data_IF_918016460668
#
_entry.id   IF_918016460668
#
_cell.length_a   1.000
_cell.length_b   1.000
_cell.length_c   1.000
_cell.angle_alpha   90.00
_cell.angle_beta   90.00
_cell.angle_gamma   90.00
#
_symmetry.space_group_name_H-M   'P 1'
#
loop_
_entity.id
_entity.type
_entity.pdbx_description
1 polymer ?
#
# COMPACT_ATOMS: atom_id res chain seq x y z
N UNK A 1 -7.80 -2.49 -10.21
CA UNK A 1 -6.98 -1.28 -9.92
C UNK A 1 -7.51 -0.29 -10.93
N UNK A 2 -8.18 -0.20 -11.86
CA UNK A 2 -8.14 0.70 -12.88
C UNK A 2 -9.48 2.06 -12.34
N UNK A 3 -9.94 2.57 -11.43
CA UNK A 3 -10.47 3.16 -10.75
C UNK A 3 -9.32 4.39 -10.55
N UNK A 4 -8.38 4.12 -10.12
CA UNK A 4 -7.54 5.45 -10.18
C UNK A 4 -6.45 5.39 -11.10
N UNK A 5 -5.32 6.39 -11.58
CA UNK A 5 -4.10 6.05 -11.98
C UNK A 5 -3.05 6.95 -11.11
N UNK A 6 -2.44 6.06 -10.85
CA UNK A 6 -1.31 6.65 -9.75
C UNK A 6 0.21 6.18 -10.06
N UNK A 7 1.16 7.09 -10.01
CA UNK A 7 2.32 6.66 -10.46
C UNK A 7 3.60 5.39 -10.48
N UNK A 8 2.76 5.09 -8.91
CA UNK A 8 3.47 4.60 -8.00
C UNK A 8 2.71 2.83 -8.03
N UNK A 9 1.41 2.93 -8.51
CA UNK A 9 0.51 1.86 -9.25
C UNK A 9 1.49 0.22 -8.96
N UNK A 10 2.20 0.48 -10.38
CA UNK A 10 2.84 -0.43 -10.52
C UNK A 10 4.07 -0.92 -9.91
N UNK A 11 4.59 -0.38 -8.78
CA UNK A 11 5.70 -0.81 -8.41
C UNK A 11 4.98 -1.29 -6.77
N UNK A 12 4.28 -0.77 -6.57
CA UNK A 12 3.26 -1.03 -5.24
C UNK A 12 2.62 -2.29 -5.94
N UNK A 13 2.13 -2.83 -6.94
CA UNK A 13 1.54 -4.22 -7.08
C UNK A 13 3.29 -5.15 -7.18
N UNK A 14 4.28 -4.70 -7.56
CA UNK A 14 5.46 -5.70 -7.59
C UNK A 14 5.54 -6.08 -6.37
N UNK A 15 5.19 -5.34 -4.91
CA UNK A 15 5.78 -5.73 -3.46
C UNK A 15 4.59 -6.47 -3.51
N UNK A 16 2.94 -6.14 -3.76
CA UNK A 16 1.86 -7.32 -3.14
C UNK A 16 2.16 -8.85 -4.15
N UNK A 17 3.00 -8.53 -5.34
CA UNK A 17 3.55 -10.10 -5.80
C UNK A 17 4.10 -10.47 -5.13
N UNK A 18 5.41 -10.00 -4.15
CA UNK A 18 6.36 -10.90 -3.72
C UNK A 18 6.16 -10.82 -2.67
N UNK A 19 5.28 -9.95 -1.73
CA UNK A 19 5.10 -10.21 -0.51
C UNK A 19 3.92 -10.95 0.02
N UNK A 20 4.04 -12.02 0.58
CA UNK A 20 2.87 -13.42 0.80
C UNK A 20 1.75 -12.93 1.69
N UNK A 21 1.83 -11.90 2.01
CA UNK A 21 0.47 -11.09 3.39
C UNK A 21 1.04 -9.37 3.01
N UNK A 22 0.23 -8.87 2.75
CA UNK A 22 0.04 -7.66 3.59
C UNK A 22 -1.10 -7.25 4.33
N UNK A 23 -0.49 -7.57 5.96
CA UNK A 23 -1.12 -7.51 6.97
C UNK A 23 0.09 -6.27 7.50
N UNK A 24 -0.94 -5.55 8.63
CA UNK A 24 -0.77 -5.00 9.78
C UNK A 24 0.79 -4.02 9.53
N UNK A 25 0.52 -3.56 8.30
CA UNK A 25 1.82 -2.31 7.80
C UNK A 25 1.76 -1.09 8.12
N UNK A 26 2.61 -0.52 8.14
CA UNK A 26 2.61 1.16 8.05
C UNK A 26 3.16 1.57 6.54
N UNK A 27 2.65 3.05 6.03
CA UNK A 27 3.44 3.35 5.05
C UNK A 27 4.27 3.47 4.48
N UNK A 28 5.58 3.52 6.08
CA UNK A 28 7.16 3.26 5.88
C UNK A 28 7.38 2.39 5.42
N UNK A 29 6.95 0.87 5.07
CA UNK A 29 7.41 -0.31 5.02
C UNK A 29 7.20 -0.01 3.51
N UNK A 30 6.56 0.43 2.83
CA UNK A 30 6.23 0.72 1.05
C UNK A 30 7.47 1.41 0.76
N UNK A 31 7.49 2.69 0.79
CA UNK A 31 8.77 3.53 0.69
C UNK A 31 9.77 3.18 0.77
N UNK A 32 10.05 2.19 2.07
CA UNK A 32 11.78 1.61 1.88
C UNK A 32 12.20 0.58 1.09
N UNK A 33 11.05 -0.68 0.43
CA UNK A 33 11.06 -1.36 -0.61
C UNK A 33 11.10 -0.41 -1.96
N UNK A 34 10.93 1.00 -1.92
CA UNK A 34 10.78 1.61 -3.52
C UNK A 34 12.08 2.43 -3.49
N UNK A 35 12.19 2.89 -2.22
CA UNK A 35 13.44 3.99 -2.38
C UNK A 35 13.81 4.09 -0.56
N UNK A 36 14.38 4.18 0.18
CA UNK A 36 14.20 4.58 1.64
C UNK A 36 14.64 5.92 1.63
N UNK A 37 15.44 6.60 0.99
CA UNK A 37 16.35 7.98 1.56
C UNK A 37 15.27 9.12 0.06
N UNK A 38 14.13 8.67 -0.62
CA UNK A 38 13.48 10.05 -1.02
C UNK A 38 12.14 10.52 -0.27
N UNK A 39 12.27 11.60 -0.01
CA UNK A 39 10.89 12.50 -0.03
C UNK A 39 9.66 12.45 -0.38
N UNK A 40 10.59 12.57 -2.19
CA UNK A 40 9.12 12.15 -2.98
C UNK A 40 8.52 11.12 -2.52
N UNK A 41 9.20 9.74 -2.69
CA UNK A 41 8.78 8.29 -3.02
C UNK A 41 7.55 8.26 -1.30
N UNK A 42 8.07 8.82 -0.54
CA UNK A 42 7.41 8.86 0.92
C UNK A 42 6.12 9.75 0.40
N UNK A 43 6.06 10.50 0.28
CA UNK A 43 4.78 11.25 0.06
C UNK A 43 3.70 10.85 -1.19
N UNK A 44 4.27 10.36 -2.06
CA UNK A 44 3.64 9.38 -3.38
C UNK A 44 3.23 8.28 -2.77
N UNK A 45 4.46 7.16 -1.57
CA UNK A 45 3.24 6.02 -1.00
C UNK A 45 2.21 6.75 0.03
N UNK A 46 2.21 7.76 0.62
CA UNK A 46 0.86 8.17 1.65
C UNK A 46 -0.61 8.49 0.31
N UNK A 47 -0.09 9.14 -0.69
CA UNK A 47 -0.93 9.54 -1.50
C UNK A 47 -1.99 8.09 -2.25
N UNK A 48 -0.45 7.23 -2.87
CA UNK A 48 -1.01 6.05 -2.83
C UNK A 48 -2.32 5.14 -1.92
N UNK A 49 -1.63 5.14 -0.53
CA UNK A 49 -2.24 4.48 0.44
C UNK A 49 -3.77 5.05 0.40
N UNK A 50 -4.23 6.80 0.41
CA UNK A 50 -5.03 7.06 0.66
C UNK A 50 -6.03 6.79 -0.59
N UNK A 51 -5.87 6.82 -2.26
CA UNK A 51 -6.50 5.91 -2.99
C UNK A 51 -7.11 4.60 -3.04
N UNK A 52 -5.48 3.38 -2.29
CA UNK A 52 -6.27 2.52 -2.00
C UNK A 52 -7.23 2.02 -0.80
N UNK A 53 -7.21 2.98 0.19
CA UNK A 53 -8.34 2.31 1.18
C UNK A 53 -9.47 3.28 0.83
N UNK A 54 -9.39 4.37 0.09
CA UNK A 54 -10.75 5.03 -0.75
C UNK A 54 -11.69 4.02 -1.58
N UNK A 55 -10.33 3.08 -2.67
CA UNK A 55 -11.05 2.40 -3.70
C UNK A 55 -11.07 0.83 -2.64
N UNK A 56 -11.29 0.46 -1.70
CA UNK A 56 -11.23 -0.85 -0.87
C UNK A 56 -10.17 -1.47 -1.24
N UNK A 57 -8.91 -1.19 -1.41
CA UNK A 57 -7.97 -2.52 -1.61
C UNK A 57 -7.12 -2.20 -0.35
N UNK A 58 -7.29 -1.19 0.58
CA UNK A 58 -6.53 -1.27 1.96
C UNK A 58 -8.02 -1.54 3.13
N UNK A 59 -8.11 -1.80 4.20
CA UNK A 59 -8.48 -1.02 4.99
C UNK A 59 -7.92 -0.57 6.13
N UNK A 60 -8.39 0.27 6.96
CA UNK A 60 -7.63 0.62 8.05
C UNK A 60 -8.01 -0.12 9.95
N UNK A 61 -7.08 0.04 10.15
CA UNK A 61 -7.71 -0.27 11.52
C UNK A 61 -6.45 -0.25 12.95
N UNK A 62 -6.73 0.15 13.65
CA UNK A 62 -5.98 0.47 14.96
C UNK A 62 -5.52 -0.64 16.13
N UNK A 63 -4.42 -1.02 16.29
CA UNK A 63 -3.41 -1.77 17.18
C UNK A 63 -2.72 -0.77 18.45
N UNK A 64 -2.90 -1.14 19.42
CA UNK A 64 -2.10 -0.18 19.95
C UNK A 64 -1.81 1.28 19.84
N UNK A 65 -2.84 2.18 19.61
CA UNK A 65 -2.86 3.22 18.94
C UNK A 65 -2.26 3.88 17.56
N UNK A 66 -2.19 3.12 17.25
CA UNK A 66 -1.09 2.81 16.11
C UNK A 66 -2.34 2.81 14.80
N UNK A 67 -2.18 3.80 14.01
CA UNK A 67 -2.89 3.72 12.35
C UNK A 67 -2.29 2.30 11.65
N UNK A 68 -3.11 1.26 11.40
CA UNK A 68 -2.17 0.28 10.30
C UNK A 68 -3.06 -0.16 9.66
N UNK A 69 -2.73 -0.55 8.06
CA UNK A 69 -3.10 -1.15 7.04
C UNK A 69 -3.26 -2.50 6.46
N UNK A 70 -4.45 -2.86 6.26
CA UNK A 70 -4.36 -4.41 5.68
C UNK A 70 -4.73 -4.58 4.55
N UNK A 71 -4.36 -5.48 3.83
CA UNK A 71 -4.87 -6.01 2.14
C UNK A 71 -6.35 -6.23 2.75
N UNK A 72 -7.58 -5.90 1.33
CA UNK A 72 -8.49 -6.62 1.70
C UNK A 72 -8.37 -7.70 0.37
N UNK A 73 -9.65 -8.78 0.41
CA UNK A 73 -9.91 -9.46 -0.77
C UNK A 73 -9.71 -8.80 -2.14
N UNK A 74 -10.16 -8.00 -2.65
CA UNK A 74 -9.92 -6.87 -3.78
C UNK A 74 -8.49 -6.82 -4.09
N UNK A 75 -7.67 -6.43 -3.01
CA UNK A 75 -6.15 -6.50 -3.14
C UNK A 75 -5.37 -7.89 -3.44
N UNK A 76 -6.10 -9.23 -2.79
CA UNK A 76 -5.43 -10.27 -2.51
C UNK A 76 -5.50 -10.79 -4.55
N UNK A 77 -5.86 -10.36 -5.11
CA UNK A 77 -6.32 -10.37 -6.59
C UNK A 77 -5.42 -10.40 -6.97
N UNK A 78 -4.51 -9.85 -6.86
CA UNK A 78 -3.35 -9.19 -7.68
C UNK A 78 -2.27 -10.33 -7.21
N UNK A 79 -1.71 -11.07 -6.36
CA UNK A 79 -0.98 -12.38 -6.14
C UNK A 79 -1.30 -13.48 -6.73
N UNK A 80 -0.48 -13.59 -7.74
CA UNK A 80 -0.40 -14.42 -8.87
C UNK A 80 0.83 -15.67 -8.58
#
# INVERSE_FOLDING_TARGET
MNEFNHPFKEDFLKIVENDPLMFAFKPKRIWQEINPNSDSIQQQTYSLIKELVKYEYLFIYYEDNEKLYSETEKLAKFRR
#
